data_IF_626207255244
#
_entry.id   IF_626207255244
#
_cell.length_a   1.000
_cell.length_b   1.000
_cell.length_c   1.000
_cell.angle_alpha   90.00
_cell.angle_beta   90.00
_cell.angle_gamma   90.00
#
_symmetry.space_group_name_H-M   'P 1'
#
loop_
_entity.id
_entity.type
_entity.pdbx_description
1 polymer ?
#
# COMPACT_ATOMS: atom_id res chain seq x y z
N UNK A 1 -24.32 -34.42 -43.35
CA UNK A 1 -24.69 -34.14 -42.22
C UNK A 1 -23.78 -34.04 -41.47
N UNK A 2 -23.35 -32.63 -40.99
CA UNK A 2 -23.50 -31.58 -40.45
C UNK A 2 -23.74 -31.82 -39.06
N UNK A 3 -23.13 -31.58 -37.94
CA UNK A 3 -22.50 -30.53 -37.16
C UNK A 3 -21.55 -31.14 -36.41
N UNK A 4 -20.49 -30.72 -36.71
CA UNK A 4 -19.15 -31.46 -34.89
C UNK A 4 -19.72 -29.87 -34.25
N UNK A 5 -19.96 -30.21 -33.05
CA UNK A 5 -20.07 -28.98 -32.01
C UNK A 5 -19.12 -29.86 -30.52
N UNK A 6 -17.97 -30.01 -30.74
CA UNK A 6 -17.58 -30.29 -29.05
C UNK A 6 -17.54 -28.59 -28.42
N UNK A 7 -18.12 -28.75 -27.37
CA UNK A 7 -18.31 -27.60 -26.37
C UNK A 7 -17.33 -27.43 -25.92
N UNK A 8 -16.05 -26.68 -26.29
CA UNK A 8 -14.84 -25.75 -26.10
C UNK A 8 -15.75 -25.10 -24.93
N UNK A 9 -15.44 -25.31 -23.63
CA UNK A 9 -15.44 -24.41 -22.66
C UNK A 9 -13.77 -23.76 -22.63
N UNK A 10 -14.11 -22.58 -23.36
CA UNK A 10 -13.09 -21.45 -23.22
C UNK A 10 -13.30 -20.90 -21.85
N UNK A 11 -12.66 -21.24 -20.66
CA UNK A 11 -12.33 -20.54 -19.64
C UNK A 11 -11.06 -19.63 -19.57
N UNK A 12 -11.77 -18.75 -19.97
CA UNK A 12 -11.58 -17.02 -20.18
C UNK A 12 -10.52 -16.56 -18.83
N UNK A 13 -9.42 -17.18 -18.77
CA UNK A 13 -8.43 -16.61 -17.44
C UNK A 13 -8.17 -15.22 -17.68
N UNK A 14 -9.07 -14.91 -16.80
CA UNK A 14 -9.15 -13.63 -16.53
C UNK A 14 -7.54 -12.63 -15.57
N UNK A 15 -6.97 -13.05 -16.70
CA UNK A 15 -5.60 -12.74 -16.24
C UNK A 15 -5.72 -11.10 -16.09
N UNK A 16 -6.53 -10.60 -14.72
CA UNK A 16 -6.21 -9.98 -13.83
C UNK A 16 -5.17 -8.86 -14.19
N UNK A 17 -4.52 -7.63 -14.71
CA UNK A 17 -3.43 -7.01 -14.12
C UNK A 17 -3.27 -7.16 -13.19
N UNK A 18 -2.13 -8.23 -12.78
CA UNK A 18 -1.38 -8.48 -11.35
C UNK A 18 -0.44 -7.08 -11.33
N UNK A 19 -0.98 -6.16 -10.67
CA UNK A 19 -0.56 -4.93 -10.01
C UNK A 19 1.14 -6.04 -9.28
N UNK A 20 2.07 -5.27 -9.82
CA UNK A 20 3.84 -5.32 -9.97
C UNK A 20 3.95 -5.77 -8.03
N UNK A 21 4.05 -7.25 -7.72
CA UNK A 21 4.19 -7.39 -6.46
C UNK A 21 5.15 -6.87 -5.53
N UNK A 22 4.92 -6.44 -4.81
CA UNK A 22 5.65 -5.94 -3.70
C UNK A 22 5.94 -6.63 -2.38
N UNK A 23 6.24 -7.78 -2.12
CA UNK A 23 6.03 -8.36 -0.90
C UNK A 23 6.75 -8.03 0.47
N UNK A 24 7.75 -7.01 0.41
CA UNK A 24 8.21 -6.69 1.84
C UNK A 24 9.67 -5.35 1.55
N UNK A 25 9.74 -5.26 2.04
CA UNK A 25 11.28 -4.16 2.66
C UNK A 25 12.18 -3.55 1.24
N UNK A 26 11.85 -3.16 0.40
CA UNK A 26 12.97 -3.15 -1.03
C UNK A 26 12.27 -3.84 -1.77
N UNK A 27 10.83 -4.47 -1.92
CA UNK A 27 10.10 -5.06 -2.74
C UNK A 27 10.31 -6.09 -2.38
N UNK A 28 11.42 -7.23 -1.27
CA UNK A 28 11.68 -8.39 -0.84
C UNK A 28 13.04 -8.44 -1.05
N UNK A 29 13.56 -7.34 -1.51
CA UNK A 29 15.48 -7.19 -1.74
C UNK A 29 15.16 -7.00 -3.43
N UNK A 30 13.95 -6.61 -4.33
CA UNK A 30 14.61 -6.37 -5.38
C UNK A 30 14.70 -4.40 -5.01
N UNK A 31 16.17 -3.92 -5.14
CA UNK A 31 16.43 -2.74 -5.36
C UNK A 31 16.45 -2.28 -6.62
N UNK A 32 15.66 -2.34 -7.70
CA UNK A 32 14.91 -1.71 -8.88
C UNK A 32 14.00 -2.22 -10.03
N UNK A 33 12.63 -1.42 -10.09
CA UNK A 33 11.75 -2.11 -10.69
C UNK A 33 12.12 -1.94 -12.87
N UNK A 34 11.72 -3.10 -12.79
CA UNK A 34 11.56 -3.18 -14.30
C UNK A 34 10.76 -2.11 -15.29
N UNK A 35 10.00 -1.28 -14.68
CA UNK A 35 9.38 -0.04 -15.52
C UNK A 35 10.13 0.27 -16.28
N UNK A 36 9.88 0.29 -17.75
CA UNK A 36 10.80 1.23 -18.87
C UNK A 36 10.19 2.45 -18.63
N UNK A 37 9.17 2.97 -17.73
CA UNK A 37 8.78 4.43 -18.14
C UNK A 37 8.08 5.18 -16.75
N UNK A 38 8.87 5.87 -16.12
CA UNK A 38 8.59 6.43 -14.84
C UNK A 38 8.07 7.69 -14.67
N UNK A 39 7.14 8.46 -13.90
CA UNK A 39 6.65 10.32 -14.27
C UNK A 39 7.72 10.58 -13.78
N UNK A 40 8.59 11.57 -14.37
CA UNK A 40 9.77 12.56 -14.05
C UNK A 40 9.54 13.67 -12.97
N UNK A 41 7.94 14.28 -13.06
CA UNK A 41 7.93 14.89 -12.13
C UNK A 41 6.93 14.64 -11.26
N UNK A 42 6.52 15.03 -10.03
CA UNK A 42 5.70 15.41 -8.62
C UNK A 42 5.61 15.94 -8.37
N UNK A 43 4.05 15.79 -7.37
CA UNK A 43 3.94 16.95 -6.75
C UNK A 43 2.63 16.07 -5.39
N UNK A 44 1.96 17.24 -4.73
CA UNK A 44 0.98 16.74 -4.38
C UNK A 44 -0.59 16.59 -5.12
N UNK A 45 -0.21 17.42 -6.23
CA UNK A 45 -1.54 16.94 -7.46
C UNK A 45 -1.28 16.13 -8.47
N UNK A 46 0.01 16.02 -8.88
CA UNK A 46 0.82 15.61 -10.15
C UNK A 46 1.36 14.22 -10.06
N UNK A 47 0.71 13.53 -10.87
CA UNK A 47 1.20 11.98 -10.72
C UNK A 47 0.62 11.25 -9.31
N UNK A 48 -0.16 11.79 -8.62
CA UNK A 48 -0.83 10.88 -8.14
C UNK A 48 -2.23 10.37 -8.16
N UNK A 49 -1.96 8.60 -8.27
CA UNK A 49 -3.50 8.00 -8.25
C UNK A 49 -4.62 8.19 -7.28
N UNK A 50 -3.84 8.02 -6.16
CA UNK A 50 -5.08 8.57 -5.45
C UNK A 50 -4.14 8.51 -3.49
N UNK A 51 -4.93 9.03 -2.99
CA UNK A 51 -4.59 9.71 -1.56
C UNK A 51 -5.35 9.22 -0.45
N UNK A 52 -5.12 8.45 0.73
CA UNK A 52 -6.36 7.82 1.70
C UNK A 52 -5.74 8.57 2.89
N UNK A 53 -6.99 9.14 3.76
CA UNK A 53 -6.21 9.25 5.05
C UNK A 53 -6.26 7.77 5.94
N UNK A 54 -5.13 7.59 6.54
CA UNK A 54 -4.99 6.52 7.53
C UNK A 54 -5.36 7.09 9.11
N UNK A 55 -5.89 5.94 9.81
CA UNK A 55 -6.39 6.08 11.27
C UNK A 55 -4.55 5.94 11.64
N UNK A 56 -4.35 6.57 12.60
CA UNK A 56 -2.78 6.83 13.74
C UNK A 56 -1.99 7.18 13.09
N UNK A 57 -0.56 6.63 13.74
CA UNK A 57 0.95 6.98 13.08
C UNK A 57 1.32 5.80 12.74
N UNK A 58 2.29 5.69 11.66
CA UNK A 58 3.20 4.88 11.38
C UNK A 58 4.07 5.09 10.55
N UNK A 59 5.64 4.41 10.67
CA UNK A 59 6.68 4.54 10.15
C UNK A 59 6.53 2.93 8.91
N UNK A 60 5.31 2.69 8.42
CA UNK A 60 5.21 1.24 7.95
C UNK A 60 6.48 1.62 6.38
N UNK A 61 6.32 0.07 6.20
CA UNK A 61 6.85 -0.15 5.09
C UNK A 61 5.23 -0.98 4.09
N UNK A 62 4.77 -0.35 4.15
CA UNK A 62 3.56 -0.96 2.85
C UNK A 62 3.82 -2.11 2.12
N UNK A 63 3.31 -2.98 1.93
CA UNK A 63 3.47 -4.08 1.11
C UNK A 63 2.44 -4.20 -0.37
N UNK A 64 2.53 -4.97 -1.07
CA UNK A 64 1.65 -4.93 -2.50
C UNK A 64 1.38 -6.65 -2.91
N UNK A 65 0.16 -6.98 -2.63
CA UNK A 65 0.32 -8.17 -2.76
C UNK A 65 -1.19 -8.58 -3.77
N UNK A 66 -1.41 -9.36 -4.88
CA UNK A 66 -2.38 -8.91 -5.96
C UNK A 66 -3.01 -7.56 -5.77
N UNK A 67 -4.24 -7.23 -5.70
CA UNK A 67 -5.02 -6.09 -5.90
C UNK A 67 -5.41 -5.19 -4.77
N UNK A 68 -4.35 -5.55 -3.20
CA UNK A 68 -4.24 -5.11 -1.97
C UNK A 68 -2.74 -4.40 -1.91
N UNK A 69 -2.95 -3.22 -1.08
CA UNK A 69 -1.52 -2.46 -0.81
C UNK A 69 -2.00 -2.90 0.92
N UNK A 70 -0.77 -3.70 1.82
CA UNK A 70 -0.83 -3.78 3.29
C UNK A 70 -0.02 -3.02 4.11
N UNK A 71 -0.64 -2.03 4.99
CA UNK A 71 0.06 -1.39 5.83
C UNK A 71 -0.65 -1.55 7.52
N UNK A 72 0.66 -1.08 8.10
CA UNK A 72 0.72 -1.39 9.57
C UNK A 72 0.55 0.14 9.70
N UNK A 73 -0.32 0.12 11.40
CA UNK A 73 -0.07 1.55 11.46
C UNK A 73 -0.95 1.51 13.43
N UNK A 74 -0.66 2.26 13.96
CA UNK A 74 -1.18 2.19 15.52
C UNK A 74 -1.68 3.55 15.83
N UNK A 75 -2.98 3.29 16.33
CA UNK A 75 -4.05 4.34 16.90
C UNK A 75 -3.77 4.34 18.33
N UNK A 76 -3.56 5.38 19.53
CA UNK A 76 -3.54 5.71 20.49
C UNK A 76 -5.19 6.61 21.24
N UNK A 77 -5.69 6.12 21.74
CA UNK A 77 -6.54 7.10 22.74
C UNK A 77 -6.02 8.25 23.22
N UNK A 78 -5.29 8.25 24.01
CA UNK A 78 -4.47 9.70 24.62
C UNK A 78 -3.37 10.47 23.20
N UNK A 79 -2.95 11.20 24.05
CA UNK A 79 -2.62 12.33 23.15
C UNK A 79 -1.50 11.83 22.25
N UNK A 80 -1.75 11.90 20.94
CA UNK A 80 -0.16 11.99 20.15
C UNK A 80 0.07 12.77 19.98
N UNK A 81 1.60 12.78 19.80
CA UNK A 81 2.36 14.01 18.94
C UNK A 81 2.24 13.70 17.95
N UNK A 82 1.73 15.06 17.07
CA UNK A 82 2.02 15.73 15.81
C UNK A 82 3.15 15.37 15.11
N UNK A 83 3.60 14.68 13.98
CA UNK A 83 4.65 14.67 13.35
C UNK A 83 5.23 16.27 13.14
N UNK A 84 6.62 16.35 13.21
CA UNK A 84 6.83 17.58 13.10
C UNK A 84 7.82 17.23 11.66
N UNK A 85 8.21 19.07 10.63
CA UNK A 85 9.26 19.19 10.13
C UNK A 85 10.52 19.07 10.51
N UNK A 86 11.27 18.32 9.31
CA UNK A 86 12.98 18.71 10.11
C UNK A 86 13.04 17.06 10.79
N UNK A 87 14.76 17.44 11.68
CA UNK A 87 15.31 16.43 12.44
C UNK A 87 15.03 16.40 13.96
N UNK A 88 13.83 15.09 14.17
CA UNK A 88 13.95 14.74 15.56
C UNK A 88 15.35 14.86 16.54
N UNK A 89 16.20 15.66 16.35
CA UNK A 89 17.68 14.78 16.90
C UNK A 89 17.37 15.35 18.19
N UNK A 90 16.39 16.39 18.83
CA UNK A 90 16.45 16.74 19.97
C UNK A 90 15.61 15.87 21.10
N UNK A 91 14.94 14.62 20.50
CA UNK A 91 13.71 13.65 21.06
C UNK A 91 14.30 12.01 20.27
N UNK A 92 15.09 11.73 19.83
CA UNK A 92 15.45 10.46 19.31
C UNK A 92 15.00 9.22 19.70
N UNK A 93 14.67 9.40 20.88
CA UNK A 93 14.16 7.84 21.18
C UNK A 93 11.67 8.24 21.23
N UNK A 94 11.96 9.89 21.41
CA UNK A 94 10.72 9.76 21.89
C UNK A 94 9.95 9.89 22.72
N UNK A 95 8.34 10.04 23.27
CA UNK A 95 8.03 9.49 24.39
C UNK A 95 6.52 8.78 23.74
N UNK A 96 6.47 7.53 24.29
CA UNK A 96 5.45 6.52 24.11
C UNK A 96 4.30 7.69 23.97
N UNK A 97 2.91 7.67 23.57
CA UNK A 97 2.03 8.40 23.53
C UNK A 97 1.02 7.88 25.22
N UNK A 98 0.24 8.32 25.95
CA UNK A 98 -0.31 7.59 27.09
C UNK A 98 -1.41 7.03 26.32
N UNK A 99 -1.94 5.94 27.35
CA UNK A 99 -3.79 5.22 26.77
C UNK A 99 -3.22 4.01 25.93
N UNK A 100 -4.60 3.37 25.82
CA UNK A 100 -4.59 1.94 25.50
C UNK A 100 -3.94 2.34 23.43
N UNK A 101 -3.33 1.91 23.20
CA UNK A 101 -2.60 1.55 21.63
C UNK A 101 -3.24 -0.04 21.40
N UNK A 102 -3.49 0.85 19.83
CA UNK A 102 -4.36 -0.49 18.94
C UNK A 102 -3.31 -0.55 17.88
N UNK A 103 -2.72 -1.61 17.54
CA UNK A 103 -1.87 -2.01 16.60
C UNK A 103 -2.65 -2.67 14.90
N UNK A 104 -3.01 -1.89 14.49
CA UNK A 104 -3.54 -2.39 13.21
C UNK A 104 -2.89 -2.35 11.58
N UNK A 105 -3.51 -3.68 11.33
CA UNK A 105 -3.17 -4.23 9.91
C UNK A 105 -4.37 -3.68 8.63
N UNK A 106 -3.57 -3.12 8.17
CA UNK A 106 -5.07 -2.06 6.99
C UNK A 106 -4.97 -2.90 5.57
N UNK A 107 -6.17 -3.42 5.05
CA UNK A 107 -5.44 -4.05 3.61
C UNK A 107 -6.63 -2.56 3.13
N UNK A 108 -6.19 -2.28 1.95
CA UNK A 108 -6.24 -1.05 0.97
C UNK A 108 -6.29 -1.62 -0.53
N UNK A 109 -7.63 -1.03 -1.40
CA UNK A 109 -7.48 -1.54 -2.43
C UNK A 109 -6.60 -0.95 -3.24
N UNK A 110 -5.80 -2.11 -4.16
CA UNK A 110 -4.70 -0.94 -4.89
C UNK A 110 -5.07 0.08 -6.13
N UNK A 111 -6.13 -0.53 -6.32
CA UNK A 111 -6.72 0.56 -7.49
C UNK A 111 -6.97 1.92 -7.17
N UNK A 112 -7.86 1.98 -6.23
CA UNK A 112 -8.95 3.13 -5.49
C UNK A 112 -8.09 3.53 -4.76
N UNK A 113 -7.35 3.13 -3.56
CA UNK A 113 -6.49 3.51 -2.28
C UNK A 113 -8.18 3.41 -1.25
N UNK A 114 -9.06 2.39 -1.21
CA UNK A 114 -10.12 2.36 -0.57
C UNK A 114 -10.01 1.62 0.55
N UNK A 115 -9.74 2.29 2.07
CA UNK A 115 -9.64 0.65 2.79
C UNK A 115 -10.71 -0.06 2.77
N UNK A 116 -10.21 -1.34 3.08
CA UNK A 116 -11.08 -2.49 3.20
C UNK A 116 -11.47 -3.66 4.74
#
# INVERSE_FOLDING_TARGET
MRIALALLLVVESVSGLQAGEWPGFLGGGKTATEAKTLPQRWSVKENVVWKTDIPGLGWSCPIVAGEAVYLTTVTADGKVREPQKGLYINDLRGTVPPGEHRWLVLKIDFKTGKVL
#
